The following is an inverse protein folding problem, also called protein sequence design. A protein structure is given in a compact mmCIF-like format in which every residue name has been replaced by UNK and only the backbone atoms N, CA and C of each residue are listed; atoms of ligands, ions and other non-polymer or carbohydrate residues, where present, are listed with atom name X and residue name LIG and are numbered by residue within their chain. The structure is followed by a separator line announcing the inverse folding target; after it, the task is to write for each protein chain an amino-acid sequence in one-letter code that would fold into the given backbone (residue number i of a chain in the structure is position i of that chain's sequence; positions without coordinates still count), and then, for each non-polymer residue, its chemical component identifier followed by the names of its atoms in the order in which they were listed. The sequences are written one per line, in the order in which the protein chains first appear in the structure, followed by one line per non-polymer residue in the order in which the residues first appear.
data_IF_111036717591
#
_entry.id   IF_111036717591
#
_cell.length_a   1.000
_cell.length_b   1.000
_cell.length_c   1.000
_cell.angle_alpha   90.00
_cell.angle_beta   90.00
_cell.angle_gamma   90.00
#
_symmetry.space_group_name_H-M   'P 1'
#
loop_
_entity.id
_entity.type
_entity.pdbx_description
1 polymer ?
#
# COMPACT_ATOMS: atom_id res chain seq x y z
N UNK A 1 0.08 6.40 14.59
CA UNK A 1 0.89 7.29 13.94
C UNK A 1 0.96 8.62 14.03
N UNK A 2 -0.39 9.47 13.75
CA UNK A 2 -0.90 10.63 13.62
C UNK A 2 -0.41 11.65 15.29
N UNK A 3 -0.68 10.92 16.39
CA UNK A 3 -0.68 10.75 17.91
C UNK A 3 0.93 10.90 17.52
N UNK A 4 1.83 10.48 17.43
CA UNK A 4 3.31 10.15 17.84
C UNK A 4 3.75 11.79 16.69
N UNK A 5 3.14 12.49 15.98
CA UNK A 5 3.78 13.16 15.10
C UNK A 5 4.09 13.25 14.22
N UNK A 6 4.04 11.67 13.22
CA UNK A 6 4.79 11.30 12.77
C UNK A 6 4.10 11.93 11.40
N UNK A 7 4.43 12.17 10.11
CA UNK A 7 4.34 12.35 8.92
C UNK A 7 3.87 11.43 7.98
N UNK A 8 2.43 10.81 8.23
CA UNK A 8 1.81 9.73 7.42
C UNK A 8 1.35 9.88 6.29
N UNK A 9 1.62 11.09 5.62
CA UNK A 9 1.39 11.10 4.10
C UNK A 9 2.49 11.03 3.47
N UNK A 10 4.20 11.48 4.19
CA UNK A 10 4.99 10.92 3.71
C UNK A 10 5.40 9.76 3.61
N UNK A 11 4.69 8.89 5.06
CA UNK A 11 5.02 7.57 5.11
C UNK A 11 4.19 6.78 4.01
N UNK A 12 2.88 7.01 4.05
CA UNK A 12 2.04 6.70 3.07
C UNK A 12 2.56 6.90 1.23
N UNK A 13 3.27 7.97 1.05
CA UNK A 13 3.71 7.55 -0.20
C UNK A 13 5.12 6.77 -0.68
N UNK A 14 5.95 6.73 0.88
CA UNK A 14 6.90 5.74 0.94
C UNK A 14 6.78 4.87 0.39
N UNK A 15 5.57 3.99 1.00
CA UNK A 15 5.08 2.85 1.08
C UNK A 15 4.40 2.67 -0.80
N UNK A 16 3.91 3.84 -1.26
CA UNK A 16 3.19 3.53 -2.55
C UNK A 16 4.33 3.63 -3.36
N UNK A 17 6.10 4.18 -3.34
CA UNK A 17 7.01 3.91 -4.32
C UNK A 17 7.56 2.60 -4.24
N UNK A 18 7.37 1.95 -2.53
CA UNK A 18 8.31 0.61 -2.40
C UNK A 18 7.59 -0.12 -2.89
N UNK A 19 5.95 -0.02 -3.06
CA UNK A 19 4.96 -1.29 -3.57
C UNK A 19 5.25 -1.21 -5.05
N UNK A 20 5.49 0.20 -5.57
CA UNK A 20 5.33 0.29 -7.61
C UNK A 20 6.55 -0.52 -7.76
N UNK A 21 7.90 -0.04 -7.42
CA UNK A 21 9.04 -0.93 -7.93
C UNK A 21 8.99 -2.38 -7.30
N UNK A 22 8.56 -2.70 -6.49
CA UNK A 22 7.98 -4.36 -6.56
C UNK A 22 7.31 -5.10 -7.05
N UNK A 23 6.27 -4.32 -7.47
CA UNK A 23 5.02 -5.18 -8.74
C UNK A 23 5.71 -4.83 -9.69
N UNK A 24 6.52 -3.71 -10.49
CA UNK A 24 6.96 -3.47 -11.75
C UNK A 24 8.29 -3.81 -11.90
N UNK A 25 9.18 -3.49 -11.16
CA UNK A 25 10.64 -3.17 -11.22
C UNK A 25 11.23 -4.66 -10.81
N UNK A 26 10.70 -5.38 -9.53
CA UNK A 26 10.72 -6.63 -9.57
C UNK A 26 9.43 -7.83 -10.12
N UNK A 27 8.83 -7.63 -10.31
CA UNK A 27 7.59 -8.44 -10.90
C UNK A 27 7.22 -9.65 -9.95
N UNK A 28 6.99 -8.66 -8.43
CA UNK A 28 6.33 -9.65 -7.36
C UNK A 28 5.21 -9.07 -7.03
N UNK A 29 4.29 -10.28 -6.08
CA UNK A 29 2.99 -9.88 -5.62
C UNK A 29 2.98 -9.06 -3.94
N UNK A 30 4.11 -9.24 -3.88
CA UNK A 30 4.18 -8.58 -2.49
C UNK A 30 3.72 -9.50 -1.44
N UNK A 31 3.44 -10.56 -1.60
CA UNK A 31 2.57 -11.11 -0.45
C UNK A 31 3.40 -11.23 0.79
N UNK A 32 2.76 -11.11 1.91
CA UNK A 32 3.27 -10.91 3.42
C UNK A 32 4.59 -9.92 3.34
N UNK A 33 4.94 -8.81 2.92
CA UNK A 33 6.04 -8.25 3.18
C UNK A 33 5.43 -7.01 4.17
N UNK A 34 6.87 -6.75 5.11
CA UNK A 34 6.07 -5.74 6.23
C UNK A 34 7.14 -4.70 6.13
N UNK A 35 6.66 -3.32 6.36
CA UNK A 35 6.88 -1.84 7.00
C UNK A 35 7.52 -1.61 8.03
N UNK A 36 8.78 -1.54 8.10
CA UNK A 36 9.02 -1.22 9.93
C UNK A 36 9.23 0.13 9.54
N UNK A 37 9.70 1.28 10.98
CA UNK A 37 10.42 1.98 11.13
C UNK A 37 11.83 1.62 12.07
N UNK A 38 12.69 1.85 11.29
CA UNK A 38 14.10 1.35 11.89
C UNK A 38 14.99 2.66 11.92
N UNK A 39 16.09 2.66 12.34
CA UNK A 39 17.54 4.02 12.17
C UNK A 39 17.64 3.71 11.04
N UNK A 40 18.48 4.77 10.13
CA UNK A 40 19.30 4.76 9.44
C UNK A 40 20.73 3.66 8.81
N UNK A 41 20.66 3.18 8.03
CA UNK A 41 22.35 2.34 8.08
C UNK A 41 22.85 3.46 7.24
N UNK A 42 24.29 3.77 7.46
CA UNK A 42 25.29 5.51 7.44
C UNK A 42 25.34 5.32 6.13
N UNK A 43 24.53 5.81 5.73
CA UNK A 43 24.25 6.01 3.79
C UNK A 43 23.31 7.43 3.42
N UNK A 44 23.47 7.74 2.50
CA UNK A 44 22.73 8.82 1.77
C UNK A 44 20.86 9.01 2.00
N UNK A 45 20.28 8.25 2.39
CA UNK A 45 19.22 7.87 2.15
C UNK A 45 18.38 9.14 2.09
N UNK A 46 17.10 9.74 1.87
CA UNK A 46 16.04 10.32 2.80
C UNK A 46 15.74 9.73 4.04
N UNK A 47 16.07 10.75 4.95
CA UNK A 47 15.42 10.39 6.78
C UNK A 47 14.08 10.68 6.67
N UNK A 48 13.50 10.30 7.25
CA UNK A 48 12.74 10.81 8.35
C UNK A 48 13.30 11.88 9.56
N UNK A 49 12.33 12.60 10.14
CA UNK A 49 12.58 13.41 10.91
C UNK A 49 11.34 13.32 12.19
N UNK A 50 11.14 13.53 13.19
CA UNK A 50 9.77 13.39 14.01
C UNK A 50 10.49 13.40 15.83
N UNK A 51 9.87 14.05 16.36
CA UNK A 51 10.22 14.37 17.45
C UNK A 51 10.26 13.28 18.70
N UNK A 52 8.90 11.90 18.40
CA UNK A 52 9.11 10.53 19.13
C UNK A 52 10.10 9.89 18.86
N UNK A 53 10.22 9.43 17.44
CA UNK A 53 11.11 8.56 17.19
C UNK A 53 12.55 9.62 16.41
N UNK A 54 12.73 10.36 16.72
CA UNK A 54 13.49 11.08 16.04
C UNK A 54 13.89 10.95 14.57
N UNK A 55 15.45 10.76 14.27
CA UNK A 55 16.46 10.48 12.50
C UNK A 55 15.61 9.21 12.52
N UNK A 56 15.00 8.71 11.16
CA UNK A 56 14.53 7.00 10.77
C UNK A 56 14.13 6.86 9.44
N UNK A 57 14.15 5.58 9.15
CA UNK A 57 13.39 5.08 8.07
C UNK A 57 12.59 4.15 7.61
N UNK A 58 12.15 4.33 6.72
CA UNK A 58 11.45 3.02 6.35
C UNK A 58 12.27 1.88 5.83
N UNK A 59 12.08 0.96 6.23
CA UNK A 59 12.63 -0.64 5.95
C UNK A 59 11.26 -1.68 5.32
N UNK A 60 11.39 -2.42 4.54
CA UNK A 60 11.02 -3.50 3.81
C UNK A 60 11.52 -4.56 4.31
N UNK A 61 10.95 -5.24 4.86
CA UNK A 61 11.25 -6.79 5.72
C UNK A 61 9.93 -8.19 5.06
N UNK A 62 10.22 -9.23 5.15
CA UNK A 62 9.81 -10.06 5.47
C UNK A 62 9.56 -10.52 3.81
N UNK A 63 10.34 -11.22 3.24
CA UNK A 63 9.70 -11.30 1.74
C UNK A 63 9.55 -12.88 1.29
N UNK A 64 9.40 -13.57 2.94
CA UNK A 64 9.37 -15.28 2.63
C UNK A 64 8.13 -15.97 1.67
N UNK A 65 7.27 -15.04 1.83
CA UNK A 65 5.72 -15.46 0.81
C UNK A 65 5.85 -14.56 -0.54
N UNK A 66 6.74 -13.84 -0.38
CA UNK A 66 6.57 -13.16 -1.90
C UNK A 66 6.72 -14.11 -3.10
N UNK A 67 6.29 -14.10 -4.18
CA UNK A 67 5.79 -14.94 -5.48
C UNK A 67 6.16 -13.82 -6.85
N UNK A 68 6.62 -14.57 -7.80
CA UNK A 68 6.56 -14.10 -9.10
C UNK A 68 4.87 -13.56 -9.62
N UNK A 69 4.87 -12.33 -9.75
CA UNK A 69 3.81 -11.84 -10.48
C UNK A 69 3.59 -11.59 -12.20
N UNK A 70 2.67 -12.05 -12.70
CA UNK A 70 2.71 -11.94 -14.29
C UNK A 70 2.06 -10.47 -14.66
N UNK A 71 2.41 -10.19 -15.89
CA UNK A 71 2.12 -8.67 -16.46
C UNK A 71 1.03 -8.66 -17.10
N UNK A 72 -0.45 -9.38 -16.49
CA UNK A 72 -1.33 -9.48 -16.71
C UNK A 72 -2.43 -9.54 -15.62
N UNK A 73 -3.77 -9.80 -15.75
CA UNK A 73 -5.01 -10.06 -14.97
C UNK A 73 -4.80 -10.68 -14.01
N UNK A 74 -4.18 -12.13 -14.37
CA UNK A 74 -3.62 -13.13 -13.07
C UNK A 74 -2.95 -12.08 -12.06
N UNK A 75 -1.84 -11.53 -12.64
CA UNK A 75 -0.76 -11.21 -11.78
C UNK A 75 -1.24 -9.70 -11.16
N UNK A 76 -2.70 -9.22 -11.69
CA UNK A 76 -3.65 -8.58 -10.58
C UNK A 76 -3.78 -8.87 -9.62
N UNK A 77 -4.93 -9.65 -9.80
CA UNK A 77 -5.52 -10.91 -8.86
C UNK A 77 -4.79 -10.94 -7.93
N UNK A 78 -3.79 -11.53 -8.39
CA UNK A 78 -2.40 -12.21 -7.09
C UNK A 78 -2.27 -10.88 -6.61
N UNK A 79 -1.52 -9.92 -7.22
CA UNK A 79 -1.18 -8.90 -5.87
C UNK A 79 -2.27 -8.24 -5.28
N UNK A 80 -3.64 -7.99 -5.58
CA UNK A 80 -5.14 -7.43 -4.82
C UNK A 80 -5.10 -8.49 -3.72
N UNK A 81 -5.07 -9.74 -4.08
CA UNK A 81 -5.36 -10.61 -3.21
C UNK A 81 -4.02 -10.49 -2.12
N UNK A 82 -3.05 -10.49 -2.67
CA UNK A 82 -2.12 -10.24 -1.19
C UNK A 82 -1.50 -8.93 -0.67
N UNK A 83 -2.24 -7.61 -1.14
CA UNK A 83 -2.37 -6.40 -0.96
C UNK A 83 -3.63 -6.24 0.09
N UNK A 84 -4.59 -7.36 0.66
CA UNK A 84 -5.14 -7.26 1.35
C UNK A 84 -5.34 -8.72 2.36
N UNK A 85 -4.34 -9.36 1.72
CA UNK A 85 -3.65 -10.60 2.81
C UNK A 85 -2.69 -10.23 4.12
N UNK A 86 -1.87 -9.53 3.43
CA UNK A 86 -1.24 -8.53 4.29
C UNK A 86 -2.11 -7.78 5.37
N UNK A 87 -1.17 -7.74 6.98
CA UNK A 87 -1.79 -6.50 7.80
C UNK A 87 -1.78 -5.30 7.17
N UNK A 88 -2.45 -4.41 7.71
CA UNK A 88 -3.36 -3.16 7.38
C UNK A 88 -2.59 -1.86 7.76
N UNK A 89 -1.45 -2.17 7.67
CA UNK A 89 -0.24 -1.11 8.41
C UNK A 89 0.28 -0.08 7.19
N UNK A 90 -0.42 -0.34 5.82
CA UNK A 90 -0.45 0.92 4.54
C UNK A 90 -1.47 1.01 4.04
N UNK A 91 -2.00 2.47 3.70
CA UNK A 91 -3.27 2.69 3.64
C UNK A 91 -4.44 1.74 2.63
N UNK A 92 -5.38 1.91 3.10
CA UNK A 92 -6.84 1.23 2.58
C UNK A 92 -7.75 1.94 2.10
N UNK A 93 -8.60 1.48 1.20
CA UNK A 93 -9.50 2.36 0.31
C UNK A 93 -10.69 2.14 1.24
N UNK A 94 -11.75 3.03 1.70
CA UNK A 94 -12.73 2.83 2.11
C UNK A 94 -12.85 2.61 3.91
N UNK A 95 -11.96 3.61 3.89
CA UNK A 95 -11.62 3.90 5.48
C UNK A 95 -12.80 4.56 6.10
N UNK A 96 -13.15 4.37 7.32
CA UNK A 96 -14.48 4.79 8.35
C UNK A 96 -14.21 7.10 8.37
N UNK A 97 -12.92 6.96 7.90
CA UNK A 97 -12.45 8.30 8.53
C UNK A 97 -12.32 9.25 7.52
N UNK A 98 -12.52 10.60 6.88
CA UNK A 98 -12.06 11.04 6.03
C UNK A 98 -10.42 11.23 6.02
N UNK A 99 -9.98 11.44 7.20
CA UNK A 99 -8.46 11.40 7.12
C UNK A 99 -7.86 10.64 6.48
N UNK A 100 -8.77 8.49 6.34
CA UNK A 100 -8.40 7.81 5.50
C UNK A 100 -8.21 7.64 4.29
N UNK A 101 -9.30 8.37 3.67
CA UNK A 101 -9.72 8.94 2.30
C UNK A 101 -8.63 9.85 1.93
N UNK A 102 -8.04 10.60 2.59
CA UNK A 102 -7.12 11.23 2.18
C UNK A 102 -5.88 10.95 1.89
N UNK A 103 -5.57 10.06 3.15
CA UNK A 103 -4.43 9.72 3.14
C UNK A 103 -4.12 8.55 1.92
N UNK A 104 -5.48 7.55 1.66
CA UNK A 104 -5.70 6.35 0.60
C UNK A 104 -5.47 7.53 -1.01
N UNK A 105 -6.20 8.38 -1.13
CA UNK A 105 -5.92 9.34 -2.89
C UNK A 105 -4.33 9.80 -2.59
N UNK A 106 -3.74 10.07 -1.50
CA UNK A 106 -2.23 10.54 -1.62
C UNK A 106 -1.51 9.20 -1.93
N UNK A 107 -1.22 8.07 -1.07
CA UNK A 107 -0.90 6.52 -1.49
C UNK A 107 -0.70 6.55 -3.12
N UNK A 108 -2.12 6.37 -3.30
CA UNK A 108 -2.45 6.28 -4.94
C UNK A 108 -2.08 7.37 -6.00
N UNK A 109 -1.76 8.41 -6.05
CA UNK A 109 -1.57 9.33 -6.68
C UNK A 109 -0.37 9.03 -6.70
N UNK A 110 0.54 8.46 -5.25
CA UNK A 110 1.87 8.52 -5.74
C UNK A 110 2.44 7.22 -6.36
N UNK A 111 1.61 6.20 -5.95
CA UNK A 111 1.63 4.93 -6.63
C UNK A 111 1.72 4.61 -8.00
N UNK A 112 0.73 5.59 -8.56
CA UNK A 112 0.41 5.78 -10.11
C UNK A 112 1.45 6.45 -11.15
N UNK A 113 1.67 7.70 -10.05
CA UNK A 113 3.25 8.49 -10.92
C UNK A 113 4.67 7.34 -11.16
N UNK A 114 5.03 6.87 -9.76
CA UNK A 114 6.06 6.50 -9.48
C UNK A 114 6.01 4.68 -10.44
N UNK A 115 4.67 4.73 -10.57
CA UNK A 115 4.70 2.98 -11.09
C UNK A 115 4.85 3.47 -12.90
N UNK A 116 4.36 4.45 -13.23
CA UNK A 116 4.55 4.94 -14.68
C UNK A 116 6.08 5.31 -15.16
N UNK A 117 6.79 5.98 -13.59
CA UNK A 117 8.35 5.77 -13.70
C UNK A 117 8.98 4.74 -13.80
N UNK A 118 8.41 3.74 -13.51
CA UNK A 118 8.94 2.10 -13.02
C UNK A 118 9.26 1.65 -14.52
N UNK A 119 7.69 1.92 -15.07
CA UNK A 119 7.75 0.89 -16.26
C UNK A 119 8.18 1.92 -17.09
N UNK A 120 8.27 2.86 -17.27
CA UNK A 120 8.46 3.67 -18.57
C UNK A 120 7.72 3.83 -19.97
N UNK A 121 7.83 5.41 -20.26
CA UNK A 121 7.15 5.65 -21.67
C UNK A 121 6.39 4.66 -22.95
N UNK A 122 7.74 3.28 -23.00
CA UNK A 122 7.72 2.54 -24.02
C UNK A 122 7.26 1.13 -23.28
N UNK A 123 6.53 1.01 -21.87
CA UNK A 123 6.35 -0.41 -21.77
C UNK A 123 4.61 -0.94 -22.22
N UNK A 124 4.37 -1.74 -22.85
CA UNK A 124 2.82 -2.26 -23.00
C UNK A 124 2.28 -2.33 -21.79
N UNK A 125 2.84 -1.89 -20.55
CA UNK A 125 1.87 -2.52 -19.88
C UNK A 125 1.17 -0.83 -18.38
N UNK A 126 1.58 -0.15 -19.39
CA UNK A 126 1.02 1.24 -18.54
C UNK A 126 -0.45 1.79 -17.71
N UNK A 127 -0.92 0.57 -18.43
CA UNK A 127 -2.40 0.22 -18.17
C UNK A 127 -2.85 -0.14 -17.03
N UNK A 128 -1.87 -1.23 -16.60
CA UNK A 128 -1.81 -2.10 -15.68
C UNK A 128 -1.99 -1.35 -13.69
N UNK A 129 -0.75 -0.29 -14.03
CA UNK A 129 -0.98 0.45 -12.19
C UNK A 129 -2.39 1.03 -12.19
N UNK A 130 -3.13 1.25 -13.16
CA UNK A 130 -4.62 2.07 -13.01
C UNK A 130 -5.83 0.77 -12.73
N UNK A 131 -5.59 -0.43 -13.42
CA UNK A 131 -6.23 -1.75 -13.49
C UNK A 131 -6.37 -2.16 -11.90
N UNK A 132 -4.90 -2.31 -10.73
CA UNK A 132 -4.65 -2.70 -10.00
C UNK A 132 -5.52 -1.97 -8.92
N UNK A 133 -5.01 -0.61 -9.05
CA UNK A 133 -5.74 0.46 -8.30
C UNK A 133 -7.54 0.25 -8.44
N UNK A 134 -7.74 0.05 -9.43
CA UNK A 134 -9.20 -0.27 -9.41
C UNK A 134 -9.53 -1.68 -8.31
N UNK A 135 -8.81 -2.37 -9.03
CA UNK A 135 -9.17 -3.70 -8.26
C UNK A 135 -9.01 -3.80 -6.73
N UNK A 136 -8.23 -3.26 -6.24
CA UNK A 136 -7.67 -2.88 -4.81
C UNK A 136 -9.41 -1.79 -3.95
N UNK A 137 -9.43 -0.84 -4.93
CA UNK A 137 -10.71 -0.09 -4.54
C UNK A 137 -12.03 -1.05 -4.12
N UNK A 138 -12.24 -1.27 -5.52
CA UNK A 138 -13.48 -2.36 -5.40
C UNK A 138 -13.61 -3.10 -4.20
N UNK A 139 -12.24 -4.04 -4.10
CA UNK A 139 -12.33 -4.83 -3.06
C UNK A 139 -12.57 -4.56 -1.47
N UNK A 140 -11.57 -3.04 -1.21
CA UNK A 140 -12.20 -2.48 -0.78
C UNK A 140 -13.36 -1.84 0.18
N UNK A 141 -14.17 -1.68 -1.04
CA UNK A 141 -15.34 -1.27 -0.99
C UNK A 141 -16.49 -2.60 -0.64
N UNK A 142 -16.22 -3.34 -1.02
CA UNK A 142 -16.75 -4.95 -0.98
C UNK A 142 -16.90 -5.18 0.74
N UNK A 143 -15.19 -5.45 1.20
CA UNK A 143 -15.20 -5.78 2.02
C UNK A 143 -15.63 -4.65 3.37
N UNK A 144 -15.57 -3.45 3.36
CA UNK A 144 -16.07 -2.86 4.22
C UNK A 144 -17.56 -2.44 3.92
N UNK A 145 -18.40 -2.95 2.64
CA UNK A 145 -20.09 -3.20 2.95
C UNK A 145 -20.69 -4.46 3.71
N UNK A 146 -19.78 -5.80 3.05
CA UNK A 146 -19.66 -6.99 4.20
C UNK A 146 -19.46 -6.62 5.71
N UNK A 147 -18.78 -5.90 6.24
CA UNK A 147 -18.46 -5.62 7.72
C UNK A 147 -19.74 -4.90 8.05
N UNK A 148 -19.85 -3.96 7.48
CA UNK A 148 -21.23 -3.08 7.90
C UNK A 148 -22.96 -4.01 7.80
N UNK A 149 -22.47 -5.08 7.18
CA UNK A 149 -24.05 -5.88 7.27
C UNK A 149 -23.72 -6.77 8.48
N UNK A 150 -22.26 -7.52 9.11
CA UNK A 150 -22.53 -8.24 9.88
C UNK A 150 -22.91 -7.04 11.10
N UNK A 151 -22.19 -6.10 11.25
CA UNK A 151 -22.35 -5.31 12.54
C UNK A 151 -24.15 -5.11 12.60
N UNK A 152 -24.57 -4.56 11.85
CA UNK A 152 -25.97 -4.07 11.74
C UNK A 152 -26.76 -5.47 12.09
N UNK A 153 -26.77 -6.66 11.60
CA UNK A 153 -27.05 -7.65 11.77
C UNK A 153 -26.88 -8.72 13.12
N UNK A 154 -25.40 -8.08 13.48
CA UNK A 154 -25.09 -7.90 14.99
C UNK A 154 -25.88 -7.34 16.08
N UNK A 155 -26.34 -6.10 15.89
CA UNK A 155 -26.97 -5.62 16.71
C UNK A 155 -28.40 -5.52 16.87
N UNK A 156 -29.48 -6.45 16.38
CA UNK A 156 -30.48 -6.93 16.21
C UNK A 156 -30.61 -7.81 17.06
N UNK A 157 -30.11 -8.50 17.70
CA UNK A 157 -29.89 -9.92 18.73
C UNK A 157 -30.03 -9.43 20.51
N UNK A 158 -29.74 -8.12 20.94
CA UNK A 158 -29.61 -7.47 21.95
C UNK A 158 -30.69 -6.80 22.28
#
# INVERSE_FOLDING_TARGET
MEDLGLDVVAYAMTMADALALMYWGAGVDVDDVEFVLAPPRSMSSPTFLSESLGEHVMWVLDFDRVKHMSMDENGLEQACAAFFRNDPYYPRPGGAEAADGELWEAFKARFLGTSLEVLGDGSPHLDLPQMLMGMIEQEGYRRRARKEKIESSGSHIE
#
